data_IF_578319558882
#
_entry.id   IF_578319558882
#
_cell.length_a   1.000
_cell.length_b   1.000
_cell.length_c   1.000
_cell.angle_alpha   90.00
_cell.angle_beta   90.00
_cell.angle_gamma   90.00
#
_symmetry.space_group_name_H-M   'P 1'
#
loop_
_entity.id
_entity.type
_entity.pdbx_description
1 polymer ?
#
# COMPACT_ATOMS: atom_id res chain seq x y z
N UNK A 1 -5.54 20.35 -36.54
CA UNK A 1 -4.88 19.86 -35.49
C UNK A 1 -4.04 19.19 -36.24
N UNK A 2 -2.89 19.34 -34.92
CA UNK A 2 -1.38 19.54 -35.63
C UNK A 2 -1.04 18.00 -35.01
N UNK A 3 -0.36 17.19 -35.17
CA UNK A 3 0.12 15.68 -35.00
C UNK A 3 0.24 15.42 -33.68
N UNK A 4 1.37 16.75 -33.05
CA UNK A 4 1.59 16.75 -31.46
C UNK A 4 0.53 16.94 -30.80
N UNK A 5 -0.30 17.47 -30.88
CA UNK A 5 -1.51 17.55 -30.09
C UNK A 5 -2.32 16.31 -29.96
N UNK A 6 -2.32 15.83 -31.02
CA UNK A 6 -3.55 14.46 -31.18
C UNK A 6 -2.66 13.54 -30.27
N UNK A 7 -1.17 13.39 -30.50
CA UNK A 7 -0.47 12.43 -29.97
C UNK A 7 -0.15 12.80 -28.26
N UNK A 8 -0.22 14.00 -27.91
CA UNK A 8 -0.17 14.49 -26.37
C UNK A 8 -1.71 13.64 -25.56
N UNK A 9 -2.91 14.07 -26.25
CA UNK A 9 -4.22 13.70 -26.13
C UNK A 9 -4.34 12.23 -25.98
N UNK A 10 -3.74 11.21 -26.91
CA UNK A 10 -3.49 9.92 -26.60
C UNK A 10 -2.55 9.24 -25.57
N UNK A 11 -1.65 10.38 -25.46
CA UNK A 11 -1.06 9.60 -24.15
C UNK A 11 -1.33 10.28 -22.66
N UNK A 12 -2.00 11.72 -22.78
CA UNK A 12 -2.77 11.85 -21.75
C UNK A 12 -4.07 10.91 -21.20
N UNK A 13 -5.34 10.47 -22.48
CA UNK A 13 -5.68 9.12 -22.07
C UNK A 13 -5.16 8.10 -21.71
N UNK A 14 -3.74 8.12 -22.19
CA UNK A 14 -3.65 5.90 -21.77
C UNK A 14 -3.01 6.50 -20.40
N UNK A 15 -2.42 7.55 -19.94
CA UNK A 15 -2.03 7.88 -18.33
C UNK A 15 -3.88 8.00 -17.46
N UNK A 16 -4.99 8.57 -17.89
CA UNK A 16 -5.61 8.41 -17.53
C UNK A 16 -6.33 6.90 -17.41
N UNK A 17 -6.16 6.01 -18.14
CA UNK A 17 -6.85 4.63 -18.24
C UNK A 17 -6.21 4.03 -17.30
N UNK A 18 -5.29 4.40 -17.11
CA UNK A 18 -4.10 3.58 -16.05
C UNK A 18 -4.21 4.46 -14.86
N UNK A 19 -4.74 5.07 -14.35
CA UNK A 19 -4.85 5.78 -12.89
C UNK A 19 -6.67 5.21 -12.71
N UNK A 20 -7.35 4.94 -13.68
CA UNK A 20 -8.82 4.48 -13.36
C UNK A 20 -8.51 2.67 -12.88
N UNK A 21 -7.72 2.53 -13.93
CA UNK A 21 -7.41 0.69 -13.45
C UNK A 21 -6.99 0.45 -12.28
N UNK A 22 -5.85 1.30 -12.00
CA UNK A 22 -5.52 1.05 -10.58
C UNK A 22 -6.41 1.78 -9.36
N UNK A 23 -6.90 2.44 -9.58
CA UNK A 23 -7.89 2.94 -8.72
C UNK A 23 -8.88 1.93 -8.19
N UNK A 24 -9.26 1.44 -9.40
CA UNK A 24 -10.00 0.10 -9.09
C UNK A 24 -9.49 -0.98 -8.46
N UNK A 25 -8.51 -1.38 -9.03
CA UNK A 25 -7.89 -2.27 -8.53
C UNK A 25 -8.24 -2.42 -7.01
N UNK A 26 -7.29 -1.08 -6.37
CA UNK A 26 -7.18 -0.83 -5.31
C UNK A 26 -9.01 -0.91 -4.53
N UNK A 27 -9.63 -0.75 -5.10
CA UNK A 27 -11.24 -1.09 -4.51
C UNK A 27 -11.71 -2.53 -4.25
N UNK A 28 -11.18 -2.96 -5.37
CA UNK A 28 -11.12 -4.43 -5.41
C UNK A 28 -10.52 -5.25 -4.00
N UNK A 29 -9.31 -4.94 -3.89
CA UNK A 29 -9.07 -4.99 -2.69
C UNK A 29 -9.48 -4.93 -1.36
N UNK A 30 -9.92 -3.92 -0.99
CA UNK A 30 -10.52 -3.38 -0.24
C UNK A 30 -12.03 -4.05 0.03
N UNK A 31 -12.44 -4.47 -1.13
CA UNK A 31 -13.84 -5.14 -0.89
C UNK A 31 -13.69 -6.85 -0.64
N UNK A 32 -12.39 -7.09 -0.37
CA UNK A 32 -11.95 -8.63 0.02
C UNK A 32 -11.73 -9.03 1.37
N UNK A 33 -11.75 -8.15 1.99
CA UNK A 33 -11.86 -7.69 3.60
C UNK A 33 -11.12 -7.06 4.59
N UNK A 34 -11.08 -6.98 5.69
CA UNK A 34 -10.13 -5.61 6.09
C UNK A 34 -8.81 -5.58 6.32
N UNK A 35 -8.02 -4.62 5.89
CA UNK A 35 -7.20 -4.22 5.73
C UNK A 35 -6.38 -3.89 7.07
N UNK A 36 -4.59 -4.49 7.17
CA UNK A 36 -4.13 -3.90 7.95
C UNK A 36 -3.87 -2.37 8.10
N UNK A 37 -3.43 -1.45 9.12
CA UNK A 37 -2.77 -0.21 9.14
C UNK A 37 -1.65 -0.23 8.55
N UNK A 38 -1.75 0.70 7.99
CA UNK A 38 -0.42 1.32 7.41
C UNK A 38 1.05 0.98 8.46
N UNK A 39 2.36 0.37 7.55
CA UNK A 39 3.29 0.26 8.72
C UNK A 39 3.34 -1.17 9.34
N UNK A 40 1.88 -1.55 9.64
CA UNK A 40 2.14 -3.19 10.37
C UNK A 40 2.70 -4.35 9.52
N UNK A 41 3.21 -5.08 10.18
CA UNK A 41 4.18 -6.42 9.68
C UNK A 41 3.87 -7.24 11.04
N UNK A 42 4.14 -8.92 10.03
CA UNK A 42 3.62 -9.80 11.23
C UNK A 42 5.16 -10.68 11.76
N UNK A 43 5.26 -10.78 12.73
CA UNK A 43 6.54 -11.06 13.36
C UNK A 43 6.39 -12.69 13.81
N UNK A 44 7.18 -13.21 13.80
CA UNK A 44 8.00 -14.85 14.11
C UNK A 44 8.76 -14.60 15.53
N UNK A 45 8.20 -14.90 16.68
CA UNK A 45 8.82 -15.14 17.85
C UNK A 45 9.22 -16.37 18.48
N UNK A 46 9.78 -16.64 19.28
CA UNK A 46 9.61 -17.68 20.26
C UNK A 46 9.97 -17.39 22.02
N UNK A 47 8.69 -18.19 22.49
CA UNK A 47 8.40 -18.07 23.74
C UNK A 47 8.19 -19.64 24.28
N UNK A 48 8.50 -19.33 25.44
CA UNK A 48 9.01 -20.33 26.45
C UNK A 48 7.54 -20.76 27.30
N UNK A 49 7.27 -22.40 26.84
CA UNK A 49 5.83 -22.93 27.33
C UNK A 49 6.46 -24.17 28.01
N UNK A 50 5.33 -24.60 29.03
CA UNK A 50 5.09 -25.54 29.62
C UNK A 50 6.39 -27.03 29.49
N UNK A 51 6.03 -26.99 27.93
CA UNK A 51 6.70 -28.65 27.34
C UNK A 51 7.99 -27.80 26.76
N UNK A 52 8.36 -26.39 26.32
CA UNK A 52 9.75 -26.44 25.60
C UNK A 52 9.43 -24.99 25.13
N UNK A 53 10.16 -24.45 24.03
CA UNK A 53 10.04 -23.79 23.04
C UNK A 53 8.75 -23.38 21.95
N UNK A 54 7.88 -22.34 21.89
CA UNK A 54 7.71 -22.81 20.91
C UNK A 54 7.24 -21.37 19.72
N UNK A 55 7.02 -21.68 18.46
CA UNK A 55 6.67 -20.24 17.79
C UNK A 55 5.28 -19.93 18.06
N UNK A 56 5.33 -18.66 17.85
CA UNK A 56 4.29 -17.70 18.01
C UNK A 56 4.64 -16.39 16.99
N UNK A 57 3.11 -15.74 16.80
CA UNK A 57 3.47 -14.63 15.63
C UNK A 57 2.60 -13.19 16.51
N UNK A 58 2.99 -12.20 16.68
CA UNK A 58 2.25 -11.02 16.46
C UNK A 58 2.36 -10.12 15.38
N UNK A 59 1.15 -9.35 15.41
CA UNK A 59 1.14 -8.04 14.88
C UNK A 59 2.12 -6.78 15.15
N UNK A 60 2.91 -5.75 14.21
CA UNK A 60 4.04 -4.91 14.77
C UNK A 60 3.28 -3.84 14.40
N UNK A 61 3.44 -3.16 14.80
CA UNK A 61 2.86 -1.17 14.46
C UNK A 61 4.15 -0.46 14.59
N UNK A 62 4.36 0.79 14.37
CA UNK A 62 5.40 1.78 14.45
C UNK A 62 5.05 2.46 15.66
N UNK A 63 3.75 2.73 15.83
CA UNK A 63 3.43 3.65 16.99
C UNK A 63 2.20 2.23 17.87
N UNK A 64 2.03 2.58 19.14
CA UNK A 64 1.42 1.85 19.96
C UNK A 64 -0.23 2.13 19.42
N UNK A 65 -0.87 1.76 18.41
CA UNK A 65 -2.11 1.54 18.34
C UNK A 65 -2.74 0.13 18.61
N UNK A 66 -2.55 -0.46 19.12
CA UNK A 66 -3.10 -2.24 19.58
C UNK A 66 -3.62 -1.80 21.09
N UNK A 67 -4.97 -1.42 21.30
CA UNK A 67 -5.38 -2.23 22.71
C UNK A 67 -5.12 -3.64 23.34
N UNK A 68 -4.63 -3.17 24.98
CA UNK A 68 -4.50 -4.61 25.45
C UNK A 68 -5.86 -4.65 26.36
N UNK A 69 -5.44 -5.58 26.89
CA UNK A 69 -6.43 -6.08 27.97
C UNK A 69 -6.16 -5.27 29.35
N UNK A 70 -5.16 -4.96 29.66
CA UNK A 70 -4.60 -3.66 30.52
C UNK A 70 -5.57 -2.23 30.23
N UNK A 71 -5.77 -1.90 28.98
CA UNK A 71 -6.24 -1.11 28.68
C UNK A 71 -5.34 0.06 28.04
N UNK A 72 -4.33 -0.53 28.45
CA UNK A 72 -3.15 0.06 27.55
C UNK A 72 -2.76 -0.16 26.20
N UNK A 73 -2.09 1.06 25.02
CA UNK A 73 -1.85 1.11 23.96
C UNK A 73 -0.44 0.42 23.62
N UNK A 74 -0.30 -0.71 22.76
CA UNK A 74 0.77 -1.35 22.33
C UNK A 74 1.25 -1.39 20.99
N UNK A 75 2.21 -1.56 20.62
CA UNK A 75 3.15 -1.83 19.39
C UNK A 75 2.49 -2.84 18.79
N UNK A 76 2.25 -4.26 19.52
CA UNK A 76 1.88 -5.74 19.08
C UNK A 76 0.76 -6.08 19.52
N UNK A 77 0.09 -7.01 18.59
CA UNK A 77 -0.82 -7.87 18.74
C UNK A 77 -0.54 -9.00 18.77
N UNK A 78 -0.84 -9.89 19.98
CA UNK A 78 -0.87 -11.07 19.88
C UNK A 78 -1.61 -12.12 19.29
N UNK A 79 -1.21 -12.74 17.94
CA UNK A 79 -1.54 -13.60 17.10
C UNK A 79 -1.78 -15.39 17.05
N UNK A 80 -1.11 -15.58 18.09
CA UNK A 80 -0.99 -17.35 18.44
C UNK A 80 -0.10 -17.81 17.80
N UNK A 81 -0.31 -19.31 17.80
CA UNK A 81 0.52 -20.18 17.11
C UNK A 81 0.47 -20.13 15.62
N UNK A 82 1.43 -20.97 14.34
CA UNK A 82 1.10 -20.86 13.65
C UNK A 82 0.07 -21.56 12.81
N UNK A 83 -0.54 -20.39 11.99
CA UNK A 83 -1.78 -21.32 11.29
C UNK A 83 -3.03 -20.88 12.19
N UNK A 84 -3.21 -20.18 13.06
CA UNK A 84 -3.92 -20.30 13.84
C UNK A 84 -4.93 -19.02 12.96
N UNK A 85 -5.96 -18.79 13.50
CA UNK A 85 -7.36 -18.13 12.60
C UNK A 85 -6.67 -16.63 12.77
N UNK A 86 -6.23 -16.11 14.12
CA UNK A 86 -5.80 -14.79 14.26
C UNK A 86 -4.54 -14.80 12.82
N UNK A 87 -3.75 -15.57 13.50
CA UNK A 87 -2.39 -15.61 12.53
C UNK A 87 -2.48 -15.27 11.05
N UNK A 88 -3.45 -16.19 10.30
CA UNK A 88 -3.86 -16.30 9.05
C UNK A 88 -4.52 -14.94 8.65
N UNK A 89 -5.61 -14.66 9.49
CA UNK A 89 -6.51 -13.19 9.10
C UNK A 89 -5.79 -11.84 9.05
N UNK A 90 -4.39 -12.01 9.74
CA UNK A 90 -3.61 -10.80 10.04
C UNK A 90 -2.65 -10.96 8.74
N UNK A 91 -1.90 -12.22 8.10
CA UNK A 91 -1.35 -12.05 7.25
C UNK A 91 -1.67 -11.71 6.14
N UNK A 92 -3.06 -12.34 5.79
CA UNK A 92 -3.90 -11.46 4.33
C UNK A 92 -4.40 -10.22 4.94
N UNK A 93 -4.45 -9.24 6.03
CA UNK A 93 -5.10 -8.27 6.27
C UNK A 93 -3.32 -7.32 6.11
N UNK A 94 -2.41 -7.78 6.53
CA UNK A 94 -1.23 -7.35 5.78
C UNK A 94 -0.85 -7.36 4.24
N UNK A 95 -0.77 -8.58 3.77
CA UNK A 95 -0.88 -8.98 1.89
C UNK A 95 -1.86 -7.72 1.78
N UNK A 96 -2.60 -7.33 1.74
CA UNK A 96 -3.59 -6.48 1.24
C UNK A 96 -3.22 -5.12 1.44
N UNK A 97 -3.00 -4.86 2.10
CA UNK A 97 -2.30 -3.21 3.11
C UNK A 97 -0.92 -3.10 1.96
N UNK A 98 -0.16 -4.26 2.08
CA UNK A 98 1.33 -4.15 1.16
C UNK A 98 0.59 -3.78 -0.41
N UNK A 99 -0.09 -4.73 -1.22
CA UNK A 99 -1.01 -4.49 -2.29
C UNK A 99 -1.63 -2.99 -2.87
N UNK A 100 -2.43 -3.04 -1.48
CA UNK A 100 -2.82 -1.22 -1.76
C UNK A 100 -1.55 -0.24 -2.11
N UNK A 101 -0.55 -0.35 -0.92
CA UNK A 101 0.35 0.77 -0.89
C UNK A 101 1.45 1.02 -2.37
N UNK A 102 1.68 -0.42 -2.73
CA UNK A 102 2.30 -0.55 -4.18
C UNK A 102 1.30 -0.03 -5.26
N UNK A 103 0.21 -0.50 -5.19
CA UNK A 103 -0.69 0.52 -6.39
C UNK A 103 -1.01 2.20 -6.19
N UNK A 104 -0.57 2.34 -4.49
CA UNK A 104 -1.05 3.88 -4.58
C UNK A 104 0.12 4.94 -5.18
N UNK A 105 1.45 3.59 -4.81
CA UNK A 105 2.99 4.41 -5.55
C UNK A 105 2.84 4.72 -6.57
N UNK A 106 2.01 3.55 -7.23
CA UNK A 106 2.16 3.78 -8.81
C UNK A 106 1.33 4.50 -9.17
N UNK A 107 0.17 4.97 -8.68
CA UNK A 107 -1.02 6.11 -8.75
C UNK A 107 -0.33 7.62 -8.52
N UNK A 108 0.54 7.88 -7.67
CA UNK A 108 1.43 8.84 -7.77
C UNK A 108 2.40 8.73 -8.40
N UNK A 109 2.82 7.90 -9.09
CA UNK A 109 4.07 7.76 -10.40
C UNK A 109 3.08 8.58 -11.52
N UNK A 110 2.24 7.99 -11.57
CA UNK A 110 1.36 8.26 -12.89
C UNK A 110 0.78 9.69 -13.03
N UNK A 111 -0.03 10.40 -11.80
CA UNK A 111 -0.18 11.23 -11.38
C UNK A 111 0.79 12.37 -11.64
N UNK A 112 1.92 11.93 -11.65
CA UNK A 112 3.41 13.08 -11.71
C UNK A 112 3.75 13.03 -13.09
N UNK A 113 3.55 11.99 -13.97
CA UNK A 113 3.65 11.71 -15.27
C UNK A 113 2.63 12.64 -15.93
N UNK A 114 1.48 12.81 -15.39
CA UNK A 114 0.19 13.83 -16.43
C UNK A 114 0.82 14.88 -15.93
N UNK A 115 1.70 15.36 -14.83
CA UNK A 115 2.16 16.71 -14.32
C UNK A 115 2.61 17.26 -15.76
N UNK A 116 4.04 16.07 -15.88
CA UNK A 116 4.93 15.90 -16.85
C UNK A 116 4.76 16.68 -18.34
N UNK A 117 3.67 15.44 -18.78
CA UNK A 117 2.89 16.21 -19.87
C UNK A 117 3.04 17.29 -20.45
N UNK A 118 2.24 18.40 -19.23
CA UNK A 118 1.89 19.61 -20.17
C UNK A 118 2.94 20.71 -19.11
N UNK A 119 4.08 19.74 -18.71
CA UNK A 119 5.35 20.78 -17.63
C UNK A 119 6.25 20.67 -18.58
N UNK A 120 6.25 19.65 -19.22
CA UNK A 120 7.77 19.40 -20.79
C UNK A 120 7.05 20.39 -21.55
N UNK A 121 6.06 20.09 -21.97
CA UNK A 121 5.06 21.73 -23.06
C UNK A 121 5.48 22.77 -23.21
N UNK A 122 5.82 23.41 -21.60
CA UNK A 122 5.75 24.53 -20.85
C UNK A 122 7.21 25.08 -20.71
N UNK A 123 8.14 24.02 -20.70
CA UNK A 123 9.70 24.34 -20.65
C UNK A 123 10.55 24.38 -21.29
N UNK A 124 9.69 23.70 -22.93
CA UNK A 124 10.45 23.66 -24.33
C UNK A 124 10.05 25.29 -24.67
N UNK A 125 9.33 26.19 -23.96
CA UNK A 125 9.40 27.52 -24.16
C UNK A 125 10.20 28.35 -23.42
N UNK A 126 10.58 27.81 -22.31
CA UNK A 126 11.21 28.34 -21.37
C UNK A 126 12.79 28.26 -21.49
N UNK A 127 13.02 27.04 -21.95
CA UNK A 127 14.72 26.94 -22.50
C UNK A 127 15.10 27.22 -23.71
N UNK A 128 14.35 28.00 -24.32
CA UNK A 128 14.80 28.80 -25.81
C UNK A 128 15.47 30.12 -25.13
N UNK A 129 14.96 30.54 -23.66
CA UNK A 129 15.11 32.11 -23.38
C UNK A 129 16.84 31.89 -22.22
N UNK A 130 17.34 30.90 -22.44
CA UNK A 130 18.57 30.45 -21.65
C UNK A 130 19.44 30.75 -22.21
#
# INVERSE_FOLDING_TARGET
>A
MSDKTYELEQRADRIADAIAKLSCQIQQIESQGEVAPAGCCVLRYQARGRRGTYWYYKLHAQEAIFLTQSGKMSKYKHLGKAGSAAHIEAVLQVARRTQIEGLQRMLTALTQCWSDLYDTFESQGQRTSK
#
